data_IF_587110684292
#
_entry.id   IF_587110684292
#
_cell.length_a   1.000
_cell.length_b   1.000
_cell.length_c   1.000
_cell.angle_alpha   90.00
_cell.angle_beta   90.00
_cell.angle_gamma   90.00
#
_symmetry.space_group_name_H-M   'P 1'
#
loop_
_entity.id
_entity.type
_entity.pdbx_description
1 polymer ?
#
# COMPACT_ATOMS: atom_id res chain seq x y z
N UNK A 1 -32.16 22.07 49.31
CA UNK A 1 -31.67 21.05 49.64
C UNK A 1 -31.69 19.53 48.81
N UNK A 2 -32.54 18.32 49.66
CA UNK A 2 -32.79 17.07 48.68
C UNK A 2 -33.22 17.34 47.41
N UNK A 3 -34.34 17.98 47.07
CA UNK A 3 -34.69 18.05 45.83
C UNK A 3 -33.50 18.69 44.61
N UNK A 4 -32.61 19.82 44.97
CA UNK A 4 -31.81 20.72 44.28
C UNK A 4 -30.66 19.14 44.19
N UNK A 5 -30.50 18.53 45.22
CA UNK A 5 -29.50 17.42 45.27
C UNK A 5 -30.05 15.90 43.84
N UNK A 6 -31.10 15.53 44.04
CA UNK A 6 -31.43 14.80 42.83
C UNK A 6 -31.72 15.17 41.67
N UNK A 7 -32.31 16.65 41.27
CA UNK A 7 -31.90 16.91 39.93
C UNK A 7 -30.36 17.71 39.72
N UNK A 8 -29.63 18.36 40.28
CA UNK A 8 -28.14 17.80 40.10
C UNK A 8 -27.16 16.43 39.51
N UNK A 9 -27.99 15.42 40.50
CA UNK A 9 -27.70 14.06 40.15
C UNK A 9 -28.11 13.95 38.63
N UNK A 10 -29.42 13.97 38.42
CA UNK A 10 -30.24 13.50 37.15
C UNK A 10 -29.34 14.58 35.91
N UNK A 11 -28.98 15.75 36.06
CA UNK A 11 -28.37 16.55 35.31
C UNK A 11 -26.68 15.94 34.86
N UNK A 12 -26.42 15.37 35.94
CA UNK A 12 -25.08 14.68 35.79
C UNK A 12 -24.97 13.49 35.01
N UNK A 13 -25.91 12.45 35.10
CA UNK A 13 -26.70 11.46 34.53
C UNK A 13 -26.63 11.64 33.48
N UNK A 14 -27.49 12.72 33.03
CA UNK A 14 -27.49 13.16 31.34
C UNK A 14 -26.31 13.58 30.60
N UNK A 15 -25.49 14.41 30.97
CA UNK A 15 -24.32 14.81 31.02
C UNK A 15 -23.37 13.53 30.58
N UNK A 16 -22.92 12.69 31.18
CA UNK A 16 -22.89 11.63 31.11
C UNK A 16 -23.32 10.63 29.44
N UNK A 17 -24.22 10.15 29.90
CA UNK A 17 -25.50 9.42 28.44
C UNK A 17 -24.97 10.09 27.10
N UNK A 18 -24.88 11.88 27.12
CA UNK A 18 -24.86 12.42 26.10
C UNK A 18 -23.24 11.88 25.83
N UNK A 19 -22.22 12.26 26.69
CA UNK A 19 -20.81 12.37 26.13
C UNK A 19 -20.88 10.97 25.99
N UNK A 20 -21.05 9.69 26.38
CA UNK A 20 -21.12 8.41 25.80
C UNK A 20 -21.44 8.16 24.21
N UNK A 21 -22.98 8.72 24.08
CA UNK A 21 -23.29 8.65 23.24
C UNK A 21 -22.71 9.71 21.79
N UNK A 22 -22.22 10.74 22.54
CA UNK A 22 -21.07 11.74 21.24
C UNK A 22 -19.64 10.50 20.80
N UNK A 23 -19.56 10.24 21.57
CA UNK A 23 -18.09 9.07 21.77
C UNK A 23 -18.54 7.95 20.76
N UNK A 24 -19.66 7.57 21.19
CA UNK A 24 -20.15 5.99 20.03
C UNK A 24 -20.74 6.86 18.82
N UNK A 25 -21.49 7.98 18.63
CA UNK A 25 -21.19 8.54 16.90
C UNK A 25 -20.14 8.73 16.72
N UNK A 26 -19.41 9.60 16.93
CA UNK A 26 -17.91 9.70 16.47
C UNK A 26 -16.72 8.49 15.92
N UNK A 27 -17.13 7.42 17.15
CA UNK A 27 -16.64 6.39 16.69
C UNK A 27 -17.60 5.48 15.42
N UNK A 28 -19.13 5.48 14.56
CA UNK A 28 -19.90 4.90 14.24
C UNK A 28 -19.38 5.55 13.24
N UNK A 29 -19.34 7.20 12.82
CA UNK A 29 -19.17 7.71 11.98
C UNK A 29 -17.67 7.49 11.07
N UNK A 30 -16.88 7.35 11.78
CA UNK A 30 -15.58 7.25 11.37
C UNK A 30 -15.58 6.08 10.70
N UNK A 31 -16.26 4.82 11.36
CA UNK A 31 -16.51 3.36 10.70
C UNK A 31 -17.26 3.58 9.63
N UNK A 32 -18.19 4.26 9.06
CA UNK A 32 -19.17 4.10 8.07
C UNK A 32 -18.45 4.91 7.24
N UNK A 33 -17.49 6.29 7.13
CA UNK A 33 -16.76 6.98 6.77
C UNK A 33 -15.45 5.71 5.64
N UNK A 34 -15.21 4.53 6.49
CA UNK A 34 -13.53 4.40 6.00
C UNK A 34 -14.72 3.09 5.38
N UNK A 35 -16.31 2.51 5.10
CA UNK A 35 -16.58 1.42 4.55
C UNK A 35 -17.41 1.99 3.48
N UNK A 36 -17.54 3.37 3.45
CA UNK A 36 -17.83 4.08 2.25
C UNK A 36 -16.86 4.69 1.33
N UNK A 37 -15.52 4.38 1.93
CA UNK A 37 -14.47 4.37 0.85
C UNK A 37 -13.84 2.84 0.05
N UNK A 38 -14.15 1.65 1.01
CA UNK A 38 -14.21 0.55 0.44
C UNK A 38 -15.21 0.18 -0.05
N UNK A 39 -16.39 0.56 -0.72
CA UNK A 39 -17.49 0.70 -1.26
C UNK A 39 -16.99 1.13 -2.54
N UNK A 40 -16.63 2.47 -2.81
CA UNK A 40 -16.17 2.68 -3.53
C UNK A 40 -14.60 2.33 -4.10
N UNK A 41 -14.02 2.49 -3.43
CA UNK A 41 -13.05 1.61 -4.24
C UNK A 41 -13.21 -0.07 -4.61
N UNK A 42 -14.23 -0.56 -4.06
CA UNK A 42 -14.87 -1.96 -5.19
C UNK A 42 -15.84 -1.45 -6.60
N UNK A 43 -16.49 -0.60 -6.27
CA UNK A 43 -17.55 0.06 -7.40
C UNK A 43 -16.18 0.70 -8.64
N UNK A 44 -15.25 0.89 -7.97
CA UNK A 44 -14.18 1.66 -9.06
C UNK A 44 -13.32 0.65 -9.64
N UNK A 45 -12.93 -0.98 -8.99
CA UNK A 45 -12.68 -2.06 -9.24
C UNK A 45 -13.53 -3.00 -10.64
N UNK A 46 -14.82 -2.74 -10.11
CA UNK A 46 -16.05 -3.55 -10.62
C UNK A 46 -16.37 -2.89 -12.24
N UNK A 47 -16.43 -1.62 -12.08
CA UNK A 47 -16.75 -0.69 -12.84
C UNK A 47 -16.03 0.17 -13.68
N UNK A 48 -15.02 -0.42 -13.69
CA UNK A 48 -13.52 0.24 -14.69
C UNK A 48 -13.26 1.66 -14.22
N UNK A 49 -13.99 2.44 -13.38
CA UNK A 49 -13.85 3.65 -13.38
C UNK A 49 -12.67 4.72 -12.69
N UNK A 50 -12.02 5.15 -13.09
CA UNK A 50 -10.88 5.99 -12.34
C UNK A 50 -11.21 6.03 -10.88
N UNK A 51 -10.70 6.05 -9.67
CA UNK A 51 -10.98 6.31 -8.55
C UNK A 51 -10.34 7.84 -8.56
N UNK A 52 -11.49 8.80 -8.64
CA UNK A 52 -11.36 10.46 -8.12
C UNK A 52 -11.08 10.02 -6.30
N UNK A 53 -9.85 10.81 -6.07
CA UNK A 53 -8.92 10.82 -4.86
C UNK A 53 -9.91 12.16 -4.74
N UNK A 54 -11.54 12.11 -4.22
CA UNK A 54 -11.35 13.80 -4.03
C UNK A 54 -11.48 13.92 -2.87
N UNK A 55 -10.20 14.57 -2.55
CA UNK A 55 -9.56 14.81 -0.96
C UNK A 55 -10.28 15.85 -0.31
N UNK A 56 -10.81 15.81 0.68
CA UNK A 56 -12.03 15.91 1.77
C UNK A 56 -12.23 17.53 1.84
N UNK A 57 -13.40 18.02 0.87
CA UNK A 57 -14.27 18.80 1.25
C UNK A 57 -14.91 18.90 2.28
N UNK A 58 -13.91 19.58 3.93
CA UNK A 58 -14.17 19.48 5.03
C UNK A 58 -14.58 20.65 5.11
N UNK A 59 -16.00 21.37 5.48
CA UNK A 59 -16.17 22.45 5.88
C UNK A 59 -15.37 23.14 7.15
N UNK A 60 -14.19 23.89 6.75
CA UNK A 60 -13.48 24.44 7.60
C UNK A 60 -14.26 25.49 8.97
N UNK A 61 -15.04 25.11 9.42
CA UNK A 61 -15.38 25.94 10.94
C UNK A 61 -14.08 26.27 11.37
N UNK A 62 -13.60 27.71 11.39
CA UNK A 62 -13.25 28.41 11.80
C UNK A 62 -12.51 27.96 13.66
N UNK A 63 -10.95 27.42 13.38
CA UNK A 63 -10.13 28.27 14.62
C UNK A 63 -8.97 28.94 13.90
N UNK A 64 -9.01 29.81 14.59
CA UNK A 64 -7.88 30.57 14.13
C UNK A 64 -6.76 30.42 15.67
N UNK A 65 -5.93 29.71 15.57
CA UNK A 65 -4.72 30.44 16.05
C UNK A 65 -3.54 29.12 15.75
N UNK A 66 -2.61 29.70 15.41
CA UNK A 66 -1.34 29.39 15.61
C UNK A 66 -0.74 28.08 15.65
N UNK A 67 0.03 27.28 14.16
CA UNK A 67 1.08 26.42 14.22
C UNK A 67 1.60 26.54 12.64
N UNK A 68 3.20 26.95 12.52
CA UNK A 68 3.78 27.07 10.85
C UNK A 68 3.54 25.60 10.99
N UNK A 69 2.71 24.97 9.82
CA UNK A 69 3.87 24.20 8.77
C UNK A 69 2.63 24.20 7.30
N UNK A 70 3.21 24.46 6.45
CA UNK A 70 2.95 23.37 4.84
C UNK A 70 4.32 23.00 4.51
N UNK A 71 3.87 22.15 4.20
CA UNK A 71 3.55 21.72 3.09
C UNK A 71 2.92 20.91 2.09
N UNK A 72 2.33 21.45 0.55
CA UNK A 72 1.46 20.45 0.29
C UNK A 72 2.61 19.69 -1.03
N UNK A 73 2.35 18.20 -1.00
CA UNK A 73 3.01 17.86 -2.00
C UNK A 73 1.92 16.15 -2.47
N UNK A 74 1.83 16.14 -3.27
CA UNK A 74 0.97 15.23 -4.22
C UNK A 74 1.48 13.58 -4.14
N UNK A 75 0.90 12.91 -3.86
CA UNK A 75 1.15 11.01 -3.97
C UNK A 75 1.59 11.16 -5.59
N UNK A 76 2.52 11.52 -6.04
CA UNK A 76 3.54 10.68 -7.24
C UNK A 76 3.59 9.65 -6.54
N UNK A 77 3.80 8.72 -7.03
CA UNK A 77 4.63 7.14 -6.64
C UNK A 77 6.07 7.35 -5.64
N UNK A 78 5.37 6.99 -4.86
CA UNK A 78 6.93 7.55 -3.65
C UNK A 78 7.83 6.44 -3.89
N UNK A 79 9.03 6.72 -4.69
CA UNK A 79 10.34 6.31 -4.90
C UNK A 79 10.76 5.36 -3.44
N UNK A 80 11.61 4.76 -3.84
CA UNK A 80 12.16 3.40 -2.11
C UNK A 80 12.09 4.59 -1.11
N UNK A 81 11.29 4.46 -0.29
CA UNK A 81 11.44 5.48 0.88
C UNK A 81 12.42 5.41 1.93
N UNK A 82 13.32 6.04 2.27
CA UNK A 82 14.34 5.96 2.44
C UNK A 82 15.08 5.05 3.87
N UNK A 83 13.75 5.36 4.75
CA UNK A 83 13.38 4.54 6.02
C UNK A 83 12.91 3.09 5.88
N UNK A 84 12.55 2.96 5.04
CA UNK A 84 11.94 1.44 4.51
C UNK A 84 13.23 0.24 4.28
N UNK A 85 13.20 -0.99 4.97
CA UNK A 85 13.84 -1.83 5.02
C UNK A 85 14.49 -1.81 3.23
N UNK A 86 13.50 -2.32 2.71
CA UNK A 86 13.85 -2.07 0.98
C UNK A 86 14.89 -1.29 0.66
N UNK A 87 14.34 -0.13 0.99
CA UNK A 87 14.64 1.13 0.54
C UNK A 87 16.07 1.52 0.86
N UNK A 88 16.59 1.14 2.71
CA UNK A 88 18.09 1.29 2.62
C UNK A 88 18.94 -0.53 2.25
N UNK A 89 18.20 -1.48 2.27
CA UNK A 89 18.74 -2.18 1.33
C UNK A 89 19.19 -1.93 -0.27
N UNK A 90 18.63 -1.14 -0.91
CA UNK A 90 19.06 -0.66 -2.12
C UNK A 90 20.21 0.61 -2.16
N UNK A 91 20.13 1.24 -1.27
CA UNK A 91 20.94 2.50 -1.16
C UNK A 91 22.43 1.79 -0.77
N UNK A 92 21.93 1.14 0.26
CA UNK A 92 23.24 -0.15 0.72
C UNK A 92 23.97 -0.43 -0.45
N UNK A 93 23.20 -0.82 -1.46
CA UNK A 93 23.77 -1.72 -2.48
C UNK A 93 24.17 -0.68 -3.51
N UNK A 94 23.70 0.58 -3.95
CA UNK A 94 24.16 1.57 -4.73
C UNK A 94 25.32 2.38 -4.16
N UNK A 95 25.68 2.19 -2.48
CA UNK A 95 27.05 2.86 -2.02
C UNK A 95 27.95 2.19 -1.71
N UNK A 96 27.75 0.86 -2.91
CA UNK A 96 28.76 -0.82 -3.09
C UNK A 96 29.14 -0.41 -4.21
N UNK A 97 28.20 0.34 -5.36
CA UNK A 97 28.67 0.81 -6.98
C UNK A 97 29.07 -1.04 -7.27
N UNK A 98 29.93 -0.86 -7.44
CA UNK A 98 30.86 -1.70 -8.62
C UNK A 98 31.26 -3.29 -8.31
N UNK A 99 31.67 -2.98 -6.97
CA UNK A 99 32.52 -4.48 -5.89
C UNK A 99 31.19 -4.74 -5.29
N UNK A 100 29.83 -4.47 -5.30
CA UNK A 100 28.64 -5.15 -4.53
C UNK A 100 29.37 -5.65 -3.07
N UNK A 101 28.08 -5.92 -2.77
CA UNK A 101 28.32 -6.77 -1.08
C UNK A 101 28.19 -8.13 -1.02
N UNK A 102 28.50 -9.03 -0.12
CA UNK A 102 28.29 -10.70 0.37
C UNK A 102 26.94 -10.37 1.51
N UNK A 103 26.19 -11.18 1.13
CA UNK A 103 25.04 -11.94 2.01
C UNK A 103 25.14 -10.96 3.53
N UNK A 104 26.95 -11.55 4.21
CA UNK A 104 26.88 -11.08 5.52
C UNK A 104 27.49 -9.75 5.79
N UNK A 105 28.15 -9.32 4.62
CA UNK A 105 28.11 -7.83 4.97
C UNK A 105 27.23 -7.20 4.72
N UNK A 106 25.80 -7.15 4.47
CA UNK A 106 24.26 -6.80 3.86
C UNK A 106 23.98 -6.93 5.54
N UNK A 107 23.94 -8.29 5.98
CA UNK A 107 22.86 -8.66 7.51
C UNK A 107 24.16 -7.44 8.54
N UNK A 108 25.64 -7.45 8.26
CA UNK A 108 26.15 -6.50 9.60
C UNK A 108 25.42 -5.30 9.53
N UNK A 109 25.77 -4.66 7.97
CA UNK A 109 24.87 -3.23 8.24
C UNK A 109 23.53 -3.15 8.06
N UNK A 110 22.47 -3.86 8.14
CA UNK A 110 21.12 -3.91 8.27
C UNK A 110 20.33 -4.70 9.16
N UNK A 111 21.12 -4.79 10.74
CA UNK A 111 20.99 -5.38 11.49
C UNK A 111 19.81 -5.47 12.60
N UNK A 112 18.66 -4.32 11.88
CA UNK A 112 17.33 -4.33 12.53
C UNK A 112 16.61 -4.79 11.24
N UNK A 113 17.13 -5.41 10.55
CA UNK A 113 16.50 -6.83 9.37
C UNK A 113 16.51 -7.84 9.76
N UNK A 114 15.01 -8.60 9.87
CA UNK A 114 15.61 -10.41 10.33
C UNK A 114 16.22 -10.81 9.31
N UNK A 115 16.63 -11.77 9.07
CA UNK A 115 17.39 -12.20 7.89
C UNK A 115 16.57 -12.94 7.21
N UNK A 116 15.40 -13.31 7.94
CA UNK A 116 14.31 -14.29 7.18
C UNK A 116 13.87 -13.10 5.56
N UNK A 117 13.75 -12.20 6.52
CA UNK A 117 13.32 -10.86 5.64
C UNK A 117 13.82 -10.25 4.70
N UNK A 118 15.58 -9.91 5.15
CA UNK A 118 16.31 -9.77 4.31
C UNK A 118 16.93 -10.69 2.85
N UNK A 119 16.19 -12.17 3.26
CA UNK A 119 16.49 -13.11 2.23
C UNK A 119 15.49 -12.97 0.88
N UNK A 120 14.53 -12.80 1.64
CA UNK A 120 12.92 -12.38 0.49
C UNK A 120 13.33 -11.18 0.19
N UNK A 121 13.68 -10.08 0.55
CA UNK A 121 13.69 -8.98 -0.04
C UNK A 121 15.11 -9.06 -1.46
N UNK A 122 16.34 -9.55 -1.08
CA UNK A 122 17.25 -9.92 -1.67
C UNK A 122 16.81 -11.05 -2.96
N UNK A 123 15.85 -12.06 -2.92
CA UNK A 123 15.12 -13.06 -3.53
C UNK A 123 14.30 -12.21 -4.51
N UNK A 124 13.14 -11.57 -4.30
CA UNK A 124 12.56 -10.70 -4.89
C UNK A 124 12.90 -9.44 -6.10
N UNK A 125 13.77 -8.85 -5.71
CA UNK A 125 14.67 -7.47 -6.11
C UNK A 125 15.19 -8.35 -6.91
N UNK A 126 16.15 -9.47 -6.94
CA UNK A 126 16.77 -10.32 -8.03
C UNK A 126 15.97 -10.63 -9.31
N UNK A 127 14.67 -11.05 -8.73
CA UNK A 127 13.69 -11.51 -9.27
C UNK A 127 13.39 -10.61 -10.29
N UNK A 128 12.64 -9.27 -9.63
CA UNK A 128 12.38 -7.71 -10.32
C UNK A 128 13.89 -6.82 -11.21
N UNK A 129 14.93 -7.42 -11.46
CA UNK A 129 15.50 -6.88 -11.71
C UNK A 129 16.30 -5.77 -10.93
N UNK A 130 15.98 -5.39 -9.83
CA UNK A 130 15.99 -3.99 -9.09
C UNK A 130 18.07 -4.41 -8.76
N UNK A 131 18.39 -5.65 -8.54
CA UNK A 131 19.59 -6.37 -8.08
C UNK A 131 20.20 -7.34 -8.96
N UNK A 132 21.09 -7.41 -8.86
CA UNK A 132 21.95 -8.31 -9.80
C UNK A 132 22.77 -9.24 -8.75
N UNK A 133 22.48 -10.59 -9.05
CA UNK A 133 23.63 -11.50 -8.21
C UNK A 133 24.10 -12.48 -8.53
N UNK A 134 25.54 -11.66 -8.36
CA UNK A 134 26.86 -12.60 -9.45
C UNK A 134 26.89 -13.32 -8.65
N UNK A 135 27.13 -14.96 -8.25
CA UNK A 135 27.57 -15.68 -6.98
C UNK A 135 26.75 -15.13 -5.80
N UNK A 136 27.41 -15.30 -5.21
CA UNK A 136 27.35 -14.40 -3.51
C UNK A 136 27.22 -13.49 -3.33
N UNK A 137 27.96 -12.20 -4.02
CA UNK A 137 27.58 -10.80 -4.28
C UNK A 137 26.63 -10.10 -5.16
N UNK A 138 25.65 -9.81 -4.29
CA UNK A 138 24.95 -8.86 -4.15
C UNK A 138 25.08 -7.41 -5.11
N UNK A 139 25.09 -6.73 -6.14
CA UNK A 139 24.77 -5.82 -6.87
C UNK A 139 23.66 -4.81 -7.36
N UNK A 140 23.66 -3.47 -6.71
CA UNK A 140 22.29 -2.71 -7.00
C UNK A 140 22.23 -3.04 -8.66
N UNK A 141 21.46 -3.34 -9.32
CA UNK A 141 20.91 -3.34 -10.71
C UNK A 141 21.22 -2.14 -11.59
N UNK A 142 21.41 -2.31 -12.67
CA UNK A 142 21.03 -1.17 -13.34
C UNK A 142 19.87 -0.45 -13.23
N UNK A 143 20.03 1.09 -13.01
CA UNK A 143 18.83 1.75 -12.74
C UNK A 143 17.91 1.57 -13.93
N UNK A 144 16.47 0.63 -13.77
CA UNK A 144 15.92 0.59 -15.28
C UNK A 144 15.67 1.79 -15.44
N UNK A 145 15.97 2.10 -16.57
CA UNK A 145 15.45 3.53 -17.22
C UNK A 145 13.83 3.72 -17.44
N UNK A 146 13.24 4.60 -16.73
CA UNK A 146 11.94 4.45 -16.23
C UNK A 146 10.67 3.69 -17.39
N UNK A 147 10.55 2.22 -17.00
CA UNK A 147 9.61 1.84 -18.25
C UNK A 147 8.10 2.70 -17.25
N UNK A 148 7.64 3.06 -17.91
CA UNK A 148 6.85 3.92 -18.14
C UNK A 148 5.93 2.75 -18.46
N UNK A 149 5.55 2.48 -17.78
CA UNK A 149 4.31 1.14 -18.29
C UNK A 149 2.81 2.03 -18.86
N UNK A 150 3.18 2.55 -19.96
CA UNK A 150 2.14 3.21 -21.18
C UNK A 150 1.56 2.05 -21.60
N UNK A 151 0.61 1.78 -21.64
CA UNK A 151 -0.18 0.78 -22.29
C UNK A 151 -0.39 0.79 -23.73
N UNK A 152 0.02 -0.48 -24.19
CA UNK A 152 -0.67 -0.25 -25.64
C UNK A 152 -1.03 -2.03 -25.48
N UNK A 153 -2.23 -1.69 -25.79
CA UNK A 153 -2.82 -3.17 -26.66
C UNK A 153 -2.77 -2.74 -28.02
N UNK A 154 -2.67 -3.69 -28.99
CA UNK A 154 -3.65 -3.93 -30.00
C UNK A 154 -2.89 -5.74 -29.98
N UNK A 155 -3.73 -6.40 -31.16
CA UNK A 155 -3.60 -7.84 -31.26
C UNK A 155 -2.46 -8.09 -32.67
N UNK A 156 -2.26 -9.02 -32.87
CA UNK A 156 -1.66 -9.67 -34.03
C UNK A 156 -1.68 -11.31 -33.28
N UNK A 157 -2.37 -12.11 -34.71
CA UNK A 157 -2.17 -13.61 -34.13
C UNK A 157 -1.33 -14.26 -34.83
N UNK A 158 -0.99 -15.74 -34.95
CA UNK A 158 0.13 -16.32 -35.42
C UNK A 158 -0.26 -17.97 -35.15
N UNK A 159 -1.05 -18.31 -35.99
CA UNK A 159 -1.14 -19.91 -36.09
C UNK A 159 0.01 -20.49 -36.53
N UNK A 160 0.09 -21.65 -35.39
CA UNK A 160 0.84 -22.58 -35.75
C UNK A 160 0.87 -23.92 -34.62
N UNK A 161 0.09 -25.06 -35.55
CA UNK A 161 -0.11 -26.68 -35.46
C UNK A 161 0.89 -26.80 -34.91
N UNK A 162 0.89 -28.10 -34.01
CA UNK A 162 0.97 -29.42 -34.39
C UNK A 162 0.72 -30.53 -33.06
N UNK A 163 -0.02 -31.19 -33.59
CA UNK A 163 -0.18 -32.95 -33.00
C UNK A 163 -0.45 -33.83 -31.70
N UNK A 164 -1.58 -34.14 -31.49
CA UNK A 164 -1.13 -35.28 -30.43
C UNK A 164 -1.54 -35.66 -29.37
N UNK A 165 -2.63 -35.93 -28.66
CA UNK A 165 -3.11 -36.84 -27.90
C UNK A 165 -4.60 -36.89 -27.82
N UNK A 166 -5.37 -37.62 -28.22
CA UNK A 166 -5.50 -39.33 -28.88
C UNK A 166 -6.49 -40.09 -27.78
N UNK A 167 -7.96 -39.70 -28.05
CA UNK A 167 -9.39 -40.78 -27.64
C UNK A 167 -10.39 -40.49 -28.53
N UNK A 168 -10.90 -41.56 -28.99
CA UNK A 168 -12.01 -41.37 -29.81
C UNK A 168 -12.89 -42.27 -29.56
N UNK A 169 -14.04 -42.42 -30.14
CA UNK A 169 -15.67 -43.25 -29.53
C UNK A 169 -16.46 -42.60 -28.66
N UNK A 170 -17.83 -42.86 -28.26
CA UNK A 170 -18.65 -42.56 -29.38
C UNK A 170 -19.75 -41.80 -28.64
N UNK A 171 -21.44 -41.63 -29.20
CA UNK A 171 -21.86 -41.82 -30.15
C UNK A 171 -22.74 -41.14 -30.56
N UNK A 172 -23.58 -41.38 -31.66
CA UNK A 172 -24.10 -40.71 -32.10
C UNK A 172 -25.91 -40.36 -31.87
N UNK A 173 -26.71 -39.30 -32.03
CA UNK A 173 -27.97 -39.10 -31.91
C UNK A 173 -29.36 -39.87 -33.04
N UNK A 174 -30.13 -40.05 -32.63
CA UNK A 174 -31.44 -40.29 -33.25
C UNK A 174 -32.51 -40.65 -32.28
#
# INVERSE_FOLDING_TARGET
>A
MANDDTLARALANVRHQRETLEAEYERVSGELAKLRMAERSLASIVEGTAMIELADDQPKRRRASNIDDQPRAGRGPRGPRANSAKGRLKALLEDAGTDGLTHAQITERLTDVAANTLATYLSVMSTSGELERHGDIYRAGAPAATMENQGSDDQAEGEAEDDQEGTGKTEAAE
#
